data_IF_895872095520
#
_entry.id   IF_895872095520
#
_cell.length_a   1.000
_cell.length_b   1.000
_cell.length_c   1.000
_cell.angle_alpha   90.00
_cell.angle_beta   90.00
_cell.angle_gamma   90.00
#
_symmetry.space_group_name_H-M   'P 1'
#
loop_
_entity.id
_entity.type
_entity.pdbx_description
1 polymer ?
#
# COMPACT_ATOMS: atom_id res chain seq x y z
N UNK A 1 -10.30 60.28 39.53
CA UNK A 1 -10.67 59.41 37.97
C UNK A 1 -9.72 58.52 38.03
N UNK A 2 -9.62 56.93 38.64
CA UNK A 2 -9.05 55.53 39.00
C UNK A 2 -9.41 54.78 37.63
N UNK A 3 -8.52 55.12 36.90
CA UNK A 3 -9.04 54.14 35.71
C UNK A 3 -8.46 52.58 36.31
N UNK A 4 -9.09 51.77 35.89
CA UNK A 4 -8.97 50.33 36.48
C UNK A 4 -9.06 49.42 34.95
N UNK A 5 -7.58 49.26 34.89
CA UNK A 5 -7.01 47.56 33.92
C UNK A 5 -7.68 46.74 34.32
N UNK A 6 -8.34 46.24 33.93
CA UNK A 6 -8.75 44.60 33.57
C UNK A 6 -7.62 43.92 32.77
N UNK A 7 -6.88 43.27 33.35
CA UNK A 7 -6.15 42.45 32.89
C UNK A 7 -6.97 40.59 32.44
N UNK A 8 -7.02 40.56 31.16
CA UNK A 8 -7.42 39.17 30.59
C UNK A 8 -6.25 37.97 30.55
N UNK A 9 -6.63 36.67 31.39
CA UNK A 9 -5.60 35.82 31.69
C UNK A 9 -6.51 35.20 30.31
N UNK A 10 -5.31 35.22 28.93
CA UNK A 10 -5.75 33.90 28.23
C UNK A 10 -5.19 32.73 29.04
N UNK A 11 -5.85 32.11 28.59
CA UNK A 11 -5.66 30.77 29.60
C UNK A 11 -5.45 29.68 28.16
N UNK A 12 -3.99 29.07 27.77
CA UNK A 12 -4.17 28.30 26.73
C UNK A 12 -4.74 26.40 27.40
N UNK A 13 -6.02 26.21 26.60
CA UNK A 13 -6.87 24.99 26.46
C UNK A 13 -5.18 23.86 25.72
N UNK A 14 -4.67 23.18 26.47
CA UNK A 14 -4.26 22.29 25.84
C UNK A 14 -4.77 21.17 25.72
N UNK A 15 -5.38 20.84 24.67
CA UNK A 15 -5.95 19.57 24.30
C UNK A 15 -4.91 18.80 24.78
N UNK A 16 -5.14 17.90 25.93
CA UNK A 16 -4.17 16.70 25.90
C UNK A 16 -4.75 15.61 24.42
N UNK A 17 -4.01 15.46 23.75
CA UNK A 17 -4.66 14.25 23.40
C UNK A 17 -4.40 12.89 23.85
N UNK A 18 -5.40 12.18 24.49
CA UNK A 18 -4.61 11.21 24.70
C UNK A 18 -4.48 10.29 23.60
N UNK A 19 -3.31 10.08 23.64
CA UNK A 19 -2.65 8.73 23.09
C UNK A 19 -3.04 7.72 23.86
N UNK A 20 -4.10 7.10 22.80
CA UNK A 20 -4.57 5.89 23.39
C UNK A 20 -3.42 5.00 22.78
N UNK A 21 -2.98 3.75 23.68
CA UNK A 21 -1.63 3.14 24.01
C UNK A 21 -2.37 2.21 22.89
N UNK A 22 -1.84 2.27 21.96
CA UNK A 22 -1.65 1.87 20.29
C UNK A 22 -0.92 0.28 20.51
N UNK A 23 -2.11 -0.87 20.59
CA UNK A 23 -1.06 -1.60 20.99
C UNK A 23 0.13 -2.70 19.30
N UNK A 24 0.63 -2.54 19.62
CA UNK A 24 1.45 -3.27 18.16
C UNK A 24 1.23 -4.64 18.07
N UNK A 25 0.46 -4.77 16.74
CA UNK A 25 0.23 -6.48 16.13
C UNK A 25 1.20 -7.30 15.63
N UNK A 26 1.79 -6.40 14.62
CA UNK A 26 2.95 -6.40 13.79
C UNK A 26 4.15 -5.57 13.54
N UNK A 27 5.34 -6.16 13.28
CA UNK A 27 6.38 -5.06 12.86
C UNK A 27 7.30 -5.77 11.79
N UNK A 28 7.47 -5.90 10.91
CA UNK A 28 8.87 -6.38 10.17
C UNK A 28 9.61 -4.72 9.86
N UNK A 29 10.99 -5.49 9.93
CA UNK A 29 11.80 -4.30 9.89
C UNK A 29 12.93 -4.88 9.19
N UNK A 30 12.52 -5.75 7.94
CA UNK A 30 13.27 -6.71 7.42
C UNK A 30 15.01 -6.70 7.99
N UNK A 31 15.49 -7.07 9.32
CA UNK A 31 16.72 -6.71 10.08
C UNK A 31 17.66 -8.13 9.97
N UNK A 32 16.71 -9.04 9.08
CA UNK A 32 17.31 -10.33 9.03
C UNK A 32 17.91 -10.81 7.16
N UNK A 33 19.14 -11.70 7.36
CA UNK A 33 19.49 -11.57 6.14
C UNK A 33 19.04 -12.30 4.65
N UNK A 34 17.73 -12.43 5.42
CA UNK A 34 16.43 -13.22 3.76
C UNK A 34 15.13 -13.11 4.32
N UNK A 35 14.04 -13.14 3.48
CA UNK A 35 12.42 -12.78 3.89
C UNK A 35 11.99 -13.71 5.25
N UNK A 36 11.66 -13.20 6.08
CA UNK A 36 11.01 -14.06 6.84
C UNK A 36 9.86 -14.69 6.75
N UNK A 37 10.13 -15.86 6.16
CA UNK A 37 9.02 -16.64 6.01
C UNK A 37 7.99 -17.02 7.10
N UNK A 38 8.11 -17.11 7.88
CA UNK A 38 6.88 -17.21 8.91
C UNK A 38 5.71 -15.78 8.79
N UNK A 39 6.69 -14.76 7.93
CA UNK A 39 5.46 -13.44 8.29
C UNK A 39 5.01 -13.51 6.75
N UNK A 40 5.83 -14.17 5.71
CA UNK A 40 5.66 -13.96 4.66
C UNK A 40 5.98 -14.93 3.44
N UNK A 41 5.17 -14.87 2.57
CA UNK A 41 5.42 -15.65 1.30
C UNK A 41 5.55 -15.19 -0.09
N UNK A 42 6.57 -16.07 -1.27
CA UNK A 42 6.33 -15.24 -2.74
C UNK A 42 5.54 -15.54 -3.30
N UNK A 43 4.64 -14.76 -3.96
CA UNK A 43 4.35 -15.12 -5.36
C UNK A 43 4.89 -15.46 -6.38
N UNK A 44 4.93 -16.04 -7.11
CA UNK A 44 5.48 -16.83 -7.97
C UNK A 44 4.86 -16.97 -9.36
N UNK A 45 6.01 -16.80 -10.69
CA UNK A 45 5.11 -16.82 -12.37
C UNK A 45 4.50 -15.86 -12.30
N UNK A 46 3.81 -15.56 -13.49
CA UNK A 46 2.61 -14.60 -14.48
C UNK A 46 1.61 -14.90 -13.97
N UNK A 47 0.96 -15.36 -13.02
CA UNK A 47 0.04 -15.77 -12.46
C UNK A 47 -0.94 -17.19 -13.12
N UNK A 48 -0.60 -17.36 -14.51
CA UNK A 48 -1.00 -18.60 -15.27
C UNK A 48 -0.97 -19.93 -14.80
N UNK A 49 -2.36 -20.68 -14.83
CA UNK A 49 -2.73 -20.64 -15.69
C UNK A 49 -4.38 -19.93 -15.31
N UNK A 50 -4.73 -19.03 -14.15
CA UNK A 50 -5.53 -18.84 -13.73
C UNK A 50 -6.01 -17.66 -13.46
N UNK A 51 -4.58 -16.72 -13.07
CA UNK A 51 -5.10 -15.42 -13.25
C UNK A 51 -3.82 -14.55 -14.40
N UNK A 52 -3.67 -15.60 -15.47
CA UNK A 52 -2.79 -14.65 -16.39
C UNK A 52 -2.35 -13.28 -16.24
N UNK A 53 -1.02 -12.95 -16.64
CA UNK A 53 -0.89 -10.70 -16.21
C UNK A 53 -1.28 -10.64 -14.76
N UNK A 54 -1.35 -11.43 -13.68
CA UNK A 54 -2.00 -11.67 -12.97
C UNK A 54 -3.33 -9.94 -12.58
N UNK A 55 -4.41 -10.41 -13.60
CA UNK A 55 -5.59 -10.75 -14.04
C UNK A 55 -5.50 -8.66 -15.02
N UNK A 56 -4.33 -8.28 -14.45
CA UNK A 56 -4.04 -6.62 -14.98
C UNK A 56 -3.00 -6.43 -16.47
N UNK A 57 -2.60 -7.76 -17.25
CA UNK A 57 -2.06 -7.28 -18.39
C UNK A 57 -0.16 -7.38 -17.56
N UNK A 58 -0.25 -7.77 -16.74
CA UNK A 58 0.90 -7.42 -16.09
C UNK A 58 1.97 -8.00 -16.87
N UNK A 59 3.23 -7.56 -17.41
CA UNK A 59 4.25 -8.46 -17.78
C UNK A 59 5.57 -9.09 -17.50
N UNK A 60 5.93 -8.82 -16.21
CA UNK A 60 6.67 -9.74 -15.11
C UNK A 60 6.36 -11.00 -15.43
N UNK A 61 7.35 -11.51 -15.17
CA UNK A 61 7.28 -13.20 -14.00
C UNK A 61 7.80 -12.44 -12.67
N UNK A 62 6.86 -12.54 -11.59
CA UNK A 62 7.38 -13.01 -10.07
C UNK A 62 8.57 -13.86 -9.88
N UNK A 63 9.48 -13.70 -9.42
CA UNK A 63 10.87 -14.84 -8.84
C UNK A 63 11.31 -14.52 -7.12
N UNK A 64 11.62 -15.67 -6.52
CA UNK A 64 12.47 -15.09 -5.63
C UNK A 64 13.74 -14.13 -5.62
N UNK A 65 14.67 -14.37 -7.19
CA UNK A 65 15.58 -13.71 -7.23
C UNK A 65 15.60 -12.01 -7.20
N UNK A 66 14.38 -11.70 -7.07
CA UNK A 66 14.08 -10.18 -7.60
C UNK A 66 13.52 -9.98 -6.19
N UNK A 67 13.91 -10.73 -5.14
CA UNK A 67 13.22 -10.23 -3.71
C UNK A 67 14.44 -10.33 -3.10
N UNK A 68 14.89 -9.26 -2.08
CA UNK A 68 15.97 -9.66 -1.23
C UNK A 68 15.84 -8.27 0.19
N UNK A 69 16.73 -8.78 0.81
CA UNK A 69 17.06 -7.91 2.00
C UNK A 69 18.13 -7.11 2.38
N UNK A 70 18.52 -6.12 1.42
CA UNK A 70 19.80 -5.41 1.48
C UNK A 70 19.94 -3.99 2.66
N UNK A 71 20.46 -3.93 3.55
CA UNK A 71 20.47 -3.04 4.42
C UNK A 71 19.89 -2.55 5.44
N UNK A 72 18.95 -3.50 6.13
CA UNK A 72 17.76 -4.01 6.85
C UNK A 72 16.71 -3.43 5.90
N UNK A 73 16.57 -3.52 4.53
CA UNK A 73 15.44 -3.31 3.54
C UNK A 73 14.87 -3.87 2.79
N UNK A 74 14.06 -4.41 3.00
CA UNK A 74 13.22 -5.29 1.40
C UNK A 74 13.31 -4.16 0.53
N UNK A 75 14.00 -4.92 -0.59
CA UNK A 75 14.37 -4.54 -2.24
C UNK A 75 13.35 -5.46 -3.06
N UNK A 76 12.51 -5.11 -3.46
CA UNK A 76 12.05 -5.88 -4.45
C UNK A 76 12.34 -5.05 -6.15
N UNK A 77 12.93 -5.74 -6.74
CA UNK A 77 14.15 -5.37 -7.94
C UNK A 77 13.39 -5.97 -9.23
N UNK A 78 13.04 -4.71 -10.07
CA UNK A 78 12.44 -4.86 -11.39
C UNK A 78 13.78 -4.76 -12.56
N UNK A 79 14.04 -5.95 -13.48
CA UNK A 79 14.69 -6.51 -14.26
C UNK A 79 14.40 -6.38 -15.51
N UNK A 80 15.09 -6.54 -16.48
CA UNK A 80 15.01 -6.90 -18.12
C UNK A 80 15.85 -7.85 -18.50
N UNK A 81 15.96 -8.76 -18.67
CA UNK A 81 16.64 -10.05 -19.26
C UNK A 81 16.55 -9.79 -21.11
N UNK A 82 16.78 -9.67 -21.97
CA UNK A 82 16.81 -9.36 -23.36
C UNK A 82 15.02 -9.65 -23.88
N UNK A 83 14.55 -8.38 -23.41
CA UNK A 83 13.04 -8.65 -23.47
C UNK A 83 12.27 -9.15 -22.25
N UNK A 84 12.92 -9.93 -21.80
CA UNK A 84 12.08 -10.86 -20.55
C UNK A 84 12.01 -10.04 -19.11
N UNK A 85 10.51 -9.65 -18.65
CA UNK A 85 10.54 -8.79 -17.32
C UNK A 85 10.53 -10.04 -15.87
N UNK A 86 11.40 -9.42 -15.15
CA UNK A 86 11.27 -9.99 -13.75
C UNK A 86 11.18 -9.21 -12.55
N UNK A 87 10.17 -9.64 -11.91
CA UNK A 87 10.23 -8.61 -10.40
C UNK A 87 9.79 -9.62 -8.97
N UNK A 88 9.41 -9.11 -8.12
CA UNK A 88 9.56 -9.50 -6.84
C UNK A 88 7.65 -9.33 -6.31
N UNK A 89 6.95 -10.42 -5.78
CA UNK A 89 6.08 -9.68 -4.94
C UNK A 89 5.98 -11.25 -3.88
N UNK A 90 5.54 -10.48 -2.81
CA UNK A 90 5.57 -11.02 -1.37
C UNK A 90 3.98 -10.67 -0.74
N UNK A 91 3.56 -12.15 -0.14
CA UNK A 91 2.14 -11.62 0.48
C UNK A 91 2.12 -12.43 2.05
N UNK A 92 1.53 -11.61 3.06
CA UNK A 92 1.58 -12.38 4.45
C UNK A 92 0.18 -12.99 4.50
N UNK A 93 -0.44 -13.43 3.22
CA UNK A 93 -1.51 -14.42 3.09
C UNK A 93 -1.34 -15.58 4.16
N UNK A 94 -2.43 -16.08 4.92
CA UNK A 94 -2.00 -17.30 5.80
C UNK A 94 -1.05 -17.20 7.06
N UNK A 95 -0.74 -16.25 6.77
CA UNK A 95 0.49 -15.94 7.78
C UNK A 95 0.35 -14.53 8.70
N UNK A 96 0.05 -13.24 8.39
CA UNK A 96 -0.51 -12.28 9.37
C UNK A 96 -1.65 -11.44 8.49
N UNK A 97 -2.53 -11.61 9.39
CA UNK A 97 -4.08 -10.62 9.19
C UNK A 97 -4.26 -10.33 10.02
N UNK A 98 -4.99 -9.20 9.69
CA UNK A 98 -5.74 -8.17 10.90
C UNK A 98 -7.04 -7.96 10.35
N UNK A 99 -7.90 -7.68 10.91
CA UNK A 99 -8.98 -6.35 11.02
C UNK A 99 -8.97 -5.55 12.05
N UNK A 100 -9.49 -4.14 11.22
CA UNK A 100 -8.92 -3.16 11.88
C UNK A 100 -7.86 -2.61 12.48
N UNK A 101 -7.63 -0.92 12.99
CA UNK A 101 -6.54 -0.60 13.22
C UNK A 101 -5.07 0.32 12.29
N UNK A 102 -4.42 0.18 12.14
CA UNK A 102 -3.29 1.31 11.48
C UNK A 102 -2.50 0.31 11.02
N UNK A 103 -2.15 0.33 9.69
CA UNK A 103 -1.08 -0.22 8.75
C UNK A 103 0.18 0.93 8.68
N UNK A 104 0.86 1.05 8.92
CA UNK A 104 2.06 1.93 8.34
C UNK A 104 3.32 1.59 7.32
N UNK A 105 3.75 1.64 6.77
CA UNK A 105 4.44 0.84 5.52
C UNK A 105 5.62 2.27 5.31
N UNK A 106 6.97 2.55 5.52
CA UNK A 106 7.86 3.17 4.82
C UNK A 106 8.82 2.41 3.62
N UNK A 107 8.61 3.61 2.56
CA UNK A 107 8.74 3.16 1.30
C UNK A 107 9.52 4.02 0.06
N UNK A 108 10.42 3.33 -0.48
CA UNK A 108 11.29 4.51 -1.77
C UNK A 108 10.60 4.00 -2.47
N UNK A 109 10.13 5.01 -3.79
CA UNK A 109 9.17 4.09 -5.12
C UNK A 109 10.44 4.55 -6.23
N UNK A 110 10.79 3.34 -6.82
CA UNK A 110 11.47 3.56 -8.37
C UNK A 110 10.58 4.62 -8.90
N UNK A 111 11.67 5.02 -9.90
CA UNK A 111 11.23 5.99 -11.08
C UNK A 111 11.30 5.43 -12.04
N UNK A 112 10.24 5.74 -13.37
CA UNK A 112 10.41 5.12 -14.80
C UNK A 112 9.24 4.84 -15.47
N UNK A 113 8.83 4.83 -16.54
CA UNK A 113 7.69 4.54 -17.45
C UNK A 113 7.62 2.97 -17.24
N UNK A 114 6.27 2.51 -17.14
CA UNK A 114 5.75 1.15 -17.21
C UNK A 114 6.31 0.31 -15.70
N UNK A 115 6.88 1.44 -14.69
CA UNK A 115 7.08 0.43 -13.21
C UNK A 115 5.80 0.97 -12.59
N UNK A 116 4.98 0.14 -11.84
CA UNK A 116 3.83 0.13 -10.93
C UNK A 116 4.44 -0.69 -9.67
N UNK A 117 5.13 0.05 -8.93
CA UNK A 117 5.08 -0.30 -7.15
C UNK A 117 3.42 -0.61 -6.57
N UNK A 118 3.39 -1.38 -5.68
CA UNK A 118 2.17 -1.05 -4.98
C UNK A 118 1.83 -2.11 -3.47
N UNK A 119 1.48 -0.90 -2.98
CA UNK A 119 1.58 -1.33 -1.20
C UNK A 119 -0.39 -1.94 -0.93
N UNK A 120 -0.57 -2.62 -0.53
CA UNK A 120 -2.03 -2.96 -0.84
C UNK A 120 -3.00 -4.27 0.10
N UNK A 121 -3.48 -4.05 0.42
CA UNK A 121 -4.15 -5.65 1.45
C UNK A 121 -5.65 -6.41 0.00
N UNK A 122 -5.67 -7.32 0.17
CA UNK A 122 -6.85 -8.38 -0.10
C UNK A 122 -7.51 -9.12 1.30
N UNK A 123 -8.65 -9.40 1.19
CA UNK A 123 -9.63 -9.92 2.09
C UNK A 123 -9.18 -11.15 2.34
N UNK A 124 -9.30 -12.07 3.70
CA UNK A 124 -8.55 -12.93 3.68
C UNK A 124 -9.52 -14.27 2.96
N UNK A 125 -10.96 -13.97 2.91
CA UNK A 125 -11.88 -14.58 2.24
C UNK A 125 -12.24 -14.98 0.98
N UNK A 126 -10.87 -14.25 0.20
CA UNK A 126 -10.22 -14.43 -1.58
C UNK A 126 -10.70 -15.79 -2.15
N UNK A 127 -10.43 -16.89 -1.45
CA UNK A 127 -10.74 -18.29 -1.94
C UNK A 127 -12.00 -18.87 -2.02
N UNK A 128 -12.98 -18.07 -0.83
CA UNK A 128 -14.44 -18.52 -0.95
C UNK A 128 -15.18 -17.60 -1.36
N UNK A 129 -14.77 -16.00 -1.75
CA UNK A 129 -15.47 -15.10 -1.63
C UNK A 129 -14.26 -13.95 -2.71
N UNK A 130 -14.38 -14.66 -4.38
CA UNK A 130 -13.00 -14.04 -4.86
C UNK A 130 -13.71 -12.55 -5.08
N UNK A 131 -12.67 -12.14 -5.70
CA UNK A 131 -12.51 -10.71 -6.02
C UNK A 131 -13.31 -10.16 -7.26
N UNK A 132 -14.22 -9.08 -7.01
CA UNK A 132 -13.63 -7.83 -6.13
C UNK A 132 -14.76 -8.06 -4.79
N UNK A 133 -15.38 -9.45 -4.63
CA UNK A 133 -16.30 -9.59 -3.25
C UNK A 133 -15.32 -9.77 -2.15
N UNK A 134 -14.58 -10.11 -1.79
CA UNK A 134 -13.32 -10.11 -1.02
C UNK A 134 -12.76 -8.52 -0.33
N UNK A 135 -12.98 -7.80 -1.21
CA UNK A 135 -12.56 -6.44 -0.80
C UNK A 135 -11.20 -6.24 -1.03
N UNK A 136 -10.74 -4.74 -1.13
CA UNK A 136 -9.37 -4.90 -1.44
C UNK A 136 -8.38 -3.29 -1.31
N UNK A 137 -7.65 -3.02 -0.01
CA UNK A 137 -7.67 -1.46 -0.17
C UNK A 137 -6.21 -1.66 -0.63
N UNK A 138 -5.99 -0.54 -1.11
CA UNK A 138 -4.53 0.28 -2.08
C UNK A 138 -4.48 1.03 -1.26
N UNK A 139 -3.31 1.21 -0.40
CA UNK A 139 -2.81 2.20 0.33
C UNK A 139 -2.20 3.06 0.11
N UNK A 140 -1.18 2.46 -1.50
CA UNK A 140 -0.41 3.25 -2.30
C UNK A 140 -0.22 2.52 -3.33
N UNK A 141 -0.67 2.92 -4.50
CA UNK A 141 -0.10 2.60 -5.79
C UNK A 141 0.33 4.22 -6.83
N UNK A 142 1.39 3.61 -7.39
CA UNK A 142 2.39 4.23 -8.36
C UNK A 142 2.20 3.78 -9.79
N UNK A 143 2.76 4.92 -10.53
CA UNK A 143 2.68 4.57 -11.49
C UNK A 143 3.92 5.30 -12.84
N UNK A 144 4.81 4.91 -12.98
CA UNK A 144 5.66 5.39 -13.58
C UNK A 144 5.49 6.56 -14.68
N UNK A 145 4.67 6.22 -15.74
CA UNK A 145 3.95 7.59 -16.42
C UNK A 145 3.43 8.69 -16.10
N UNK A 146 3.11 8.08 -14.54
CA UNK A 146 2.69 9.71 -13.93
C UNK A 146 3.26 10.02 -12.68
N UNK A 147 4.27 11.02 -13.01
CA UNK A 147 5.40 10.89 -12.31
C UNK A 147 4.75 12.22 -11.19
N UNK A 148 4.76 12.14 -9.51
CA UNK A 148 4.76 13.12 -8.64
C UNK A 148 2.99 12.56 -8.47
N UNK A 149 2.52 11.23 -8.82
CA UNK A 149 1.30 10.80 -8.39
C UNK A 149 1.31 10.02 -7.84
N UNK A 150 0.54 9.60 -6.61
CA UNK A 150 0.26 8.60 -5.92
C UNK A 150 -1.26 8.12 -5.65
N UNK A 151 -1.82 6.93 -6.14
CA UNK A 151 -2.93 6.79 -5.85
C UNK A 151 -3.64 5.88 -4.60
N UNK A 152 -4.43 6.20 -4.00
CA UNK A 152 -5.49 5.49 -3.17
C UNK A 152 -6.36 4.93 -3.60
N UNK A 153 -6.97 3.38 -3.52
CA UNK A 153 -8.06 3.21 -4.07
C UNK A 153 -8.59 1.98 -3.21
N UNK A 154 -9.84 1.80 -3.55
CA UNK A 154 -10.90 0.57 -2.42
C UNK A 154 -11.61 0.39 -3.52
N UNK A 155 -11.64 -1.32 -3.94
CA UNK A 155 -12.61 -2.08 -4.81
C UNK A 155 -13.82 -2.98 -3.81
N UNK A 156 -14.66 -3.20 -4.63
CA UNK A 156 -15.58 -3.21 -3.69
C UNK A 156 -16.76 -3.92 -4.81
N UNK A 157 -17.63 -4.52 -4.77
CA UNK A 157 -18.64 -5.22 -5.73
C UNK A 157 -19.37 -3.77 -6.28
N UNK A 158 -18.98 -2.90 -5.37
CA UNK A 158 -20.03 -1.61 -5.89
C UNK A 158 -19.31 -1.19 -6.64
N UNK A 159 -17.87 -1.27 -6.68
CA UNK A 159 -17.09 -0.22 -7.51
C UNK A 159 -15.57 -0.81 -7.36
N UNK A 160 -14.98 -1.61 -8.87
CA UNK A 160 -13.78 -2.09 -9.17
C UNK A 160 -12.97 -1.91 -10.10
N UNK A 161 -11.88 -2.20 -10.09
CA UNK A 161 -11.30 -2.10 -11.49
C UNK A 161 -10.83 -0.29 -12.15
N UNK A 162 -11.60 0.48 -12.67
CA UNK A 162 -11.10 1.71 -12.51
C UNK A 162 -12.44 2.19 -11.30
N UNK A 163 -12.17 2.04 -10.09
CA UNK A 163 -12.94 2.29 -9.12
C UNK A 163 -13.28 3.94 -9.03
N UNK A 164 -14.56 4.44 -8.64
CA UNK A 164 -14.79 5.89 -8.18
C UNK A 164 -13.78 5.80 -6.82
N UNK A 165 -14.12 4.69 -6.13
CA UNK A 165 -13.41 5.18 -4.72
C UNK A 165 -11.66 4.97 -4.58
N UNK A 166 -11.40 5.63 -5.86
CA UNK A 166 -9.86 6.23 -5.94
C UNK A 166 -9.42 7.99 -5.42
N UNK A 167 -8.27 7.74 -5.23
CA UNK A 167 -7.78 9.15 -4.99
C UNK A 167 -6.44 8.91 -4.96
N UNK A 168 -6.71 10.46 -6.47
CA UNK A 168 -5.02 10.95 -6.64
C UNK A 168 -4.90 11.92 -6.21
N UNK A 169 -3.46 11.72 -5.42
CA UNK A 169 -2.66 12.65 -4.35
C UNK A 169 -1.66 13.04 -5.48
N UNK A 170 -1.22 14.45 -5.87
CA UNK A 170 0.18 14.98 -5.96
C UNK A 170 1.56 15.21 -5.17
N UNK A 171 2.18 14.95 -5.18
CA UNK A 171 3.48 15.24 -4.23
C UNK A 171 4.53 14.97 -4.85
N UNK A 172 5.26 16.44 -5.47
CA UNK A 172 6.24 16.19 -6.30
C UNK A 172 7.87 16.04 -5.92
N UNK A 173 7.92 15.33 -4.88
CA UNK A 173 8.96 14.75 -3.91
C UNK A 173 9.07 13.42 -4.16
N UNK A 174 7.87 12.44 -3.99
CA UNK A 174 7.30 11.50 -3.99
C UNK A 174 8.29 10.55 -3.80
N UNK A 175 8.76 10.68 -5.01
CA UNK A 175 10.01 9.45 -5.82
C UNK A 175 11.30 10.01 -5.46
N UNK A 176 11.62 10.95 -4.54
CA UNK A 176 12.48 11.10 -3.76
C UNK A 176 12.76 10.79 -1.99
N UNK A 177 13.80 9.87 -2.07
CA UNK A 177 13.95 9.24 -0.28
C UNK A 177 12.63 8.55 -0.13
N UNK A 178 12.69 8.46 0.97
CA UNK A 178 11.18 7.64 1.44
C UNK A 178 10.18 8.28 2.25
N UNK A 179 8.85 7.88 2.17
CA UNK A 179 7.59 7.92 2.26
C UNK A 179 6.75 7.33 3.45
N UNK A 180 6.34 7.93 4.00
CA UNK A 180 5.51 7.26 4.80
C UNK A 180 3.92 6.96 4.32
N UNK A 181 3.30 5.41 4.37
CA UNK A 181 2.16 5.14 3.48
C UNK A 181 1.26 4.48 4.64
N UNK A 182 -0.04 5.14 5.47
CA UNK A 182 -0.72 5.27 6.14
C UNK A 182 -2.28 4.97 5.93
N UNK A 183 -2.80 3.71 6.23
CA UNK A 183 -4.39 3.52 6.28
C UNK A 183 -4.68 3.40 7.56
N UNK A 184 -5.18 3.90 8.21
CA UNK A 184 -6.04 3.80 9.48
C UNK A 184 -7.70 3.18 8.93
N UNK A 185 -8.18 2.20 9.89
CA UNK A 185 -9.25 1.31 9.38
C UNK A 185 -9.96 1.58 10.96
N UNK A 186 -11.22 0.95 10.51
CA UNK A 186 -12.10 1.29 11.81
C UNK A 186 -13.79 0.95 11.12
N UNK A 187 -14.52 0.44 11.78
CA UNK A 187 -15.64 0.02 11.31
C UNK A 187 -16.72 1.08 10.40
N UNK A 188 -16.27 1.74 10.54
CA UNK A 188 -16.85 3.24 10.27
C UNK A 188 -16.21 4.01 8.98
N UNK A 189 -15.10 3.91 8.74
CA UNK A 189 -14.10 4.97 8.01
C UNK A 189 -12.51 3.95 7.23
N UNK A 190 -12.32 4.39 6.78
CA UNK A 190 -10.85 4.30 6.18
C UNK A 190 -10.15 5.04 5.75
N UNK A 191 -9.29 5.63 6.47
CA UNK A 191 -8.59 7.01 6.35
C UNK A 191 -6.93 6.61 5.33
N UNK A 192 -6.49 7.44 4.49
CA UNK A 192 -5.22 7.21 3.74
C UNK A 192 -4.33 8.51 4.62
N UNK A 193 -3.29 8.42 4.49
CA UNK A 193 -2.32 8.78 4.99
C UNK A 193 -1.27 8.91 4.25
N UNK A 194 -0.42 9.90 3.62
CA UNK A 194 0.91 10.58 3.34
C UNK A 194 2.04 11.31 3.84
N UNK A 195 2.93 10.83 4.77
CA UNK A 195 3.72 11.60 5.35
C UNK A 195 2.76 12.17 6.33
N UNK A 196 2.19 11.43 7.12
CA UNK A 196 1.04 11.86 8.41
C UNK A 196 -0.02 12.89 7.69
N UNK A 197 0.04 13.64 6.62
CA UNK A 197 -0.87 14.10 5.79
C UNK A 197 -2.00 13.74 5.61
N UNK A 198 -3.73 13.28 6.25
CA UNK A 198 -4.56 12.89 5.74
C UNK A 198 -5.10 13.44 3.97
N UNK A 199 -4.97 12.26 2.84
CA UNK A 199 -5.37 12.57 1.74
C UNK A 199 -6.57 12.14 1.07
N UNK A 200 -7.02 11.01 1.45
CA UNK A 200 -8.49 10.17 1.53
C UNK A 200 -9.15 9.90 2.86
N UNK A 201 -10.49 9.90 2.92
CA UNK A 201 -11.70 9.52 3.66
C UNK A 201 -12.63 8.77 2.93
N UNK A 202 -12.76 7.33 2.84
CA UNK A 202 -13.92 6.51 2.47
C UNK A 202 -14.57 6.33 3.52
N UNK A 203 -15.91 6.20 3.58
CA UNK A 203 -16.89 6.72 4.29
C UNK A 203 -18.71 6.38 3.82
N UNK A 204 -18.76 5.12 3.07
CA UNK A 204 -19.73 5.23 2.71
C UNK A 204 -21.31 5.30 3.23
N UNK A 205 -22.28 6.33 2.79
CA UNK A 205 -23.82 6.05 3.96
C UNK A 205 -24.33 5.06 3.59
N UNK A 206 -24.51 4.11 2.93
CA UNK A 206 -24.65 2.57 2.81
C UNK A 206 -23.64 1.73 2.75
N UNK A 207 -23.72 0.78 4.06
CA UNK A 207 -22.81 -0.43 4.40
C UNK A 207 -23.12 -1.72 4.28
N UNK A 208 -22.96 -2.44 3.21
CA UNK A 208 -23.28 -3.61 3.38
C UNK A 208 -22.31 -4.19 2.31
N UNK A 209 -22.37 -5.61 1.96
CA UNK A 209 -21.66 -6.33 1.25
C UNK A 209 -20.71 -6.30 0.08
N UNK A 210 -21.78 -5.08 -0.55
CA UNK A 210 -21.74 -4.89 -2.16
C UNK A 210 -20.55 -3.34 -1.69
N UNK A 211 -20.96 -2.62 -1.16
CA UNK A 211 -19.90 -1.43 -0.67
C UNK A 211 -19.43 -1.17 0.05
N UNK A 212 -19.37 -2.16 1.98
CA UNK A 212 -18.21 -2.31 2.59
C UNK A 212 -17.58 -3.57 2.59
N UNK A 213 -17.23 -4.05 1.97
CA UNK A 213 -16.80 -5.76 2.06
C UNK A 213 -15.44 -5.79 3.41
N UNK A 214 -15.35 -5.05 3.72
CA UNK A 214 -14.24 -3.99 4.97
C UNK A 214 -14.32 -4.57 6.35
N UNK A 215 -15.45 -5.27 6.54
CA UNK A 215 -15.63 -5.74 8.01
C UNK A 215 -15.03 -7.56 8.46
N UNK A 216 -13.77 -7.41 7.83
CA UNK A 216 -12.90 -9.21 7.73
C UNK A 216 -11.67 -8.74 8.15
N UNK A 217 -10.57 -9.61 8.42
CA UNK A 217 -9.30 -9.66 8.21
C UNK A 217 -8.77 -9.22 6.77
N UNK A 218 -7.51 -8.94 6.42
CA UNK A 218 -6.94 -8.32 5.42
C UNK A 218 -5.37 -9.09 5.47
N UNK A 219 -5.35 -9.35 4.54
CA UNK A 219 -3.32 -9.39 4.66
C UNK A 219 -2.88 -8.95 3.19
N UNK A 220 -1.76 -8.64 4.01
CA UNK A 220 -0.92 -7.47 2.88
C UNK A 220 -0.04 -7.99 1.95
N UNK A 221 -0.08 -7.13 0.25
CA UNK A 221 0.81 -7.79 -0.52
C UNK A 221 1.84 -6.38 -1.06
N UNK A 222 3.41 -6.83 -1.28
CA UNK A 222 4.18 -5.50 -1.50
C UNK A 222 4.49 -6.69 -2.88
N UNK A 223 4.79 -5.32 -4.06
CA UNK A 223 4.83 -5.62 -5.34
C UNK A 223 5.73 -4.46 -6.08
N UNK A 224 6.26 -4.98 -7.42
CA UNK A 224 6.40 -4.16 -8.43
C UNK A 224 6.00 -4.79 -9.80
N UNK A 225 5.14 -4.69 -10.46
CA UNK A 225 4.48 -4.55 -11.57
C UNK A 225 5.04 -4.15 -12.75
N UNK A 226 5.33 -4.54 -13.76
CA UNK A 226 6.16 -3.79 -14.93
C UNK A 226 4.47 -4.28 -16.04
N UNK A 227 4.40 -2.63 -16.40
CA UNK A 227 3.36 -2.81 -17.92
C UNK A 227 2.38 -2.87 -17.16
N UNK A 228 1.15 -3.79 -17.86
CA UNK A 228 -0.25 -4.06 -17.67
C UNK A 228 -1.50 -3.12 -18.46
N UNK A 229 -2.43 -3.15 -17.17
CA UNK A 229 -2.76 -1.95 -17.48
C UNK A 229 -3.17 -0.55 -17.34
N UNK A 230 -2.53 -0.79 -15.43
CA UNK A 230 -2.34 0.35 -15.19
C UNK A 230 -0.38 0.99 -15.17
N UNK A 231 0.08 0.05 -15.15
CA UNK A 231 1.39 0.89 -15.52
C UNK A 231 1.54 1.12 -17.19
N UNK A 232 1.25 0.70 -17.69
CA UNK A 232 0.58 1.18 -19.25
C UNK A 232 1.51 0.30 -19.99
N UNK A 233 1.11 0.63 -21.30
CA UNK A 233 1.67 0.00 -22.90
C UNK A 233 2.88 0.20 -22.97
N UNK A 234 3.69 1.04 -22.45
CA UNK A 234 4.87 1.23 -22.57
C UNK A 234 5.91 1.31 -21.45
N UNK A 235 6.89 0.76 -21.75
CA UNK A 235 7.52 0.49 -20.88
C UNK A 235 9.34 0.84 -21.07
N UNK A 236 10.20 1.68 -20.53
CA UNK A 236 11.10 2.12 -20.81
C UNK A 236 12.45 1.29 -20.79
N UNK A 237 13.06 0.23 -21.47
CA UNK A 237 13.54 -0.80 -21.31
C UNK A 237 14.99 0.03 -20.61
N UNK A 238 15.55 0.73 -20.73
CA UNK A 238 16.87 1.29 -20.24
C UNK A 238 16.67 1.91 -18.87
N UNK A 239 15.65 1.98 -18.43
CA UNK A 239 15.61 2.12 -17.08
C UNK A 239 16.34 0.98 -16.00
N UNK A 240 16.13 -0.54 -16.48
CA UNK A 240 16.15 -0.87 -15.47
C UNK A 240 18.21 -1.49 -15.67
N UNK A 241 18.04 -1.93 -14.06
CA UNK A 241 17.79 -2.65 -13.22
C UNK A 241 16.65 -1.47 -12.18
N UNK A 242 15.52 -1.29 -11.80
CA UNK A 242 15.16 -0.37 -11.10
C UNK A 242 14.15 -0.79 -9.60
N UNK A 243 14.43 -0.47 -8.21
CA UNK A 243 14.16 -1.17 -7.34
C UNK A 243 13.27 -0.41 -6.25
N UNK A 244 12.10 -1.34 -5.71
CA UNK A 244 10.74 -0.54 -4.94
C UNK A 244 11.63 -1.18 -3.47
N UNK A 245 11.88 0.00 -2.69
CA UNK A 245 12.37 -0.09 -1.51
C UNK A 245 12.14 -0.02 -0.34
N UNK A 246 11.47 -1.28 1.08
CA UNK A 246 10.48 -1.30 1.90
C UNK A 246 11.47 -1.50 3.30
N UNK A 247 11.64 0.34 4.02
CA UNK A 247 11.82 0.21 5.29
C UNK A 247 10.95 -0.53 6.25
N UNK A 248 10.13 -0.83 6.73
CA UNK A 248 9.63 -1.10 7.57
C UNK A 248 8.03 -1.06 7.35
N UNK A 249 7.17 -2.60 7.92
CA UNK A 249 5.76 -2.25 7.64
C UNK A 249 5.35 -2.72 9.06
N UNK A 250 4.06 -1.62 9.66
CA UNK A 250 3.64 -1.78 11.16
C UNK A 250 2.07 -1.91 11.12
N UNK A 251 2.20 -2.80 11.85
CA UNK A 251 0.44 -2.86 12.02
C UNK A 251 0.29 -2.55 13.48
N UNK A 252 -1.03 -1.98 13.96
CA UNK A 252 -1.47 -1.36 15.50
C UNK A 252 -2.52 -1.02 15.06
N UNK A 253 -3.15 -1.10 16.91
CA UNK A 253 -4.60 -1.34 17.15
C UNK A 253 -4.57 -0.50 18.42
#
# INVERSE_FOLDING_TARGET
MVRLLVLLFFIPFLQAQNAVDSKLLFLEEFNQNSIDLENWSYELGDGCPDLCGWGNNEWQVYTKRNVSINNNQLVISATNEAGNYYSGRITSKDKFEFRYGTIEVKAKLPKGRGLWPAIWMLGHDIDSNPWPACGEIDLMEYVGKHPGKIYTTLHSPASFGQSINTKTTSIESIETGFHVYKTRWDAHQIQFYIDNTLVYTFSPEIKNEKTWPFDKPFYVILNLAIGGNFGGPEVDDSIFPKEFVVDYVKVYQ
#
